data_IF_785345915205
#
_entry.id   IF_785345915205
#
_cell.length_a   1.000
_cell.length_b   1.000
_cell.length_c   1.000
_cell.angle_alpha   90.00
_cell.angle_beta   90.00
_cell.angle_gamma   90.00
#
_symmetry.space_group_name_H-M   'P 1'
#
loop_
_entity.id
_entity.type
_entity.pdbx_description
1 polymer ?
#
# COMPACT_ATOMS: atom_id res chain seq x y z
N UNK A 1 -20.15 -1.18 -12.08
CA UNK A 1 -21.20 -0.86 -10.78
C UNK A 1 -20.73 -1.89 -9.94
N UNK A 2 -20.85 -1.80 -8.74
CA UNK A 2 -20.46 -2.34 -7.40
C UNK A 2 -22.14 -2.62 -7.48
N UNK A 3 -23.41 -3.60 -6.88
CA UNK A 3 -24.31 -4.13 -6.46
C UNK A 3 -24.29 -4.41 -5.15
N UNK A 4 -24.71 -3.83 -3.90
CA UNK A 4 -25.13 -4.27 -3.14
C UNK A 4 -26.62 -4.58 -2.69
N UNK A 5 -26.60 -6.05 -2.97
CA UNK A 5 -27.84 -7.09 -2.32
C UNK A 5 -27.90 -7.67 -1.36
N UNK A 6 -28.67 -7.04 -0.01
CA UNK A 6 -28.56 -7.58 1.36
C UNK A 6 -30.02 -8.48 1.23
N UNK A 7 -30.58 -8.62 0.14
CA UNK A 7 -31.96 -9.32 0.09
C UNK A 7 -32.31 -10.65 0.89
N UNK A 8 -30.50 -11.39 0.70
CA UNK A 8 -30.07 -12.65 2.02
C UNK A 8 -29.81 -12.60 3.45
N UNK A 9 -30.26 -11.20 3.65
CA UNK A 9 -30.44 -10.70 5.02
C UNK A 9 -31.59 -10.60 5.95
N UNK A 10 -33.15 -10.44 5.08
CA UNK A 10 -33.86 -9.92 5.55
C UNK A 10 -35.01 -10.91 5.99
N UNK A 11 -36.10 -11.20 6.70
CA UNK A 11 -37.04 -12.05 6.70
C UNK A 11 -37.88 -12.66 5.89
N UNK A 12 -38.03 -11.84 4.81
CA UNK A 12 -38.76 -11.97 3.16
C UNK A 12 -37.56 -13.35 2.97
N UNK A 13 -36.46 -12.91 2.44
CA UNK A 13 -35.71 -14.29 1.92
C UNK A 13 -35.58 -15.64 2.89
N UNK A 14 -34.84 -15.18 4.46
CA UNK A 14 -34.74 -16.24 4.89
C UNK A 14 -35.48 -16.82 6.27
N UNK A 15 -36.61 -16.19 5.98
CA UNK A 15 -37.40 -16.59 7.08
C UNK A 15 -37.23 -15.38 8.96
N UNK A 16 -38.00 -16.13 9.68
CA UNK A 16 -38.04 -15.40 10.95
C UNK A 16 -36.88 -15.52 11.95
N UNK A 17 -35.41 -16.02 11.18
CA UNK A 17 -34.01 -15.39 11.77
C UNK A 17 -33.46 -14.47 10.98
N UNK A 18 -34.17 -13.82 10.09
CA UNK A 18 -33.93 -12.85 9.02
C UNK A 18 -34.06 -11.36 10.07
N UNK A 19 -33.49 -10.41 9.40
CA UNK A 19 -33.40 -8.46 9.51
C UNK A 19 -35.10 -8.33 9.53
N UNK A 20 -35.57 -7.52 10.12
CA UNK A 20 -36.82 -6.45 10.01
C UNK A 20 -36.31 -5.19 9.58
N UNK A 21 -36.44 -5.43 8.08
CA UNK A 21 -35.94 -4.39 6.64
C UNK A 21 -36.77 -2.82 7.68
N UNK A 22 -37.93 -3.19 7.31
CA UNK A 22 -38.44 -1.70 8.03
C UNK A 22 -38.35 -1.61 9.14
N UNK A 23 -38.59 -2.27 10.37
CA UNK A 23 -38.29 -1.92 11.73
C UNK A 23 -36.65 -1.45 11.96
N UNK A 24 -35.77 -1.54 11.03
CA UNK A 24 -34.05 -1.29 11.12
C UNK A 24 -33.83 0.38 10.19
N UNK A 25 -34.85 0.17 9.37
CA UNK A 25 -34.91 1.71 8.79
C UNK A 25 -35.31 2.74 9.65
N UNK A 26 -36.80 2.00 10.06
CA UNK A 26 -36.82 3.26 11.24
C UNK A 26 -36.32 3.64 12.59
N UNK A 27 -35.66 2.31 13.34
CA UNK A 27 -35.11 2.65 14.20
C UNK A 27 -33.26 3.31 13.71
N UNK A 28 -32.97 3.09 12.93
CA UNK A 28 -31.88 3.44 12.70
C UNK A 28 -31.52 4.72 11.75
N UNK A 29 -32.21 4.90 10.66
CA UNK A 29 -32.16 5.96 9.82
C UNK A 29 -31.54 7.48 10.40
N UNK A 30 -32.07 7.81 10.97
CA UNK A 30 -32.19 9.45 11.74
C UNK A 30 -30.46 9.05 11.80
N UNK A 31 -30.28 8.00 13.24
CA UNK A 31 -29.04 7.80 13.15
C UNK A 31 -27.98 7.74 12.23
N UNK A 32 -28.11 7.28 11.64
CA UNK A 32 -27.02 6.62 10.36
C UNK A 32 -26.79 8.22 9.39
N UNK A 33 -28.20 8.38 9.36
CA UNK A 33 -27.65 9.90 8.58
C UNK A 33 -26.85 11.14 9.27
N UNK A 34 -26.88 10.71 10.60
CA UNK A 34 -26.36 11.96 11.33
C UNK A 34 -24.78 11.33 11.39
N UNK A 35 -24.53 10.29 11.94
CA UNK A 35 -23.19 9.43 11.68
C UNK A 35 -22.11 9.51 10.11
N UNK A 36 -23.34 9.73 9.04
CA UNK A 36 -22.76 10.13 7.51
C UNK A 36 -22.40 11.93 7.43
N UNK A 37 -23.20 12.40 8.04
CA UNK A 37 -22.82 14.00 8.25
C UNK A 37 -21.93 14.45 9.36
N UNK A 38 -21.41 13.66 10.25
CA UNK A 38 -20.25 13.53 11.35
C UNK A 38 -19.17 13.48 10.58
N UNK A 39 -19.27 12.21 9.76
CA UNK A 39 -17.84 12.05 9.29
C UNK A 39 -17.40 12.85 8.13
N UNK A 40 -18.36 13.27 7.58
CA UNK A 40 -17.76 13.66 6.52
C UNK A 40 -17.58 15.75 6.77
N UNK A 41 -17.85 16.06 8.41
CA UNK A 41 -17.81 17.30 8.82
C UNK A 41 -16.13 17.05 9.06
N UNK A 42 -16.38 16.11 9.90
CA UNK A 42 -14.78 16.01 10.44
C UNK A 42 -13.40 15.25 9.69
N UNK A 43 -13.97 14.80 8.46
CA UNK A 43 -12.86 14.77 7.44
C UNK A 43 -12.39 16.24 6.54
N UNK A 44 -13.06 17.26 7.30
CA UNK A 44 -12.66 18.59 6.54
C UNK A 44 -11.67 19.51 7.64
N UNK A 45 -11.58 18.31 8.67
CA UNK A 45 -10.59 18.66 9.59
C UNK A 45 -9.21 18.04 9.45
N UNK A 46 -7.98 18.45 8.48
CA UNK A 46 -6.79 17.62 8.47
C UNK A 46 -5.92 16.98 9.95
N UNK A 47 -6.68 16.77 10.91
CA UNK A 47 -6.15 16.74 12.28
C UNK A 47 -6.75 15.46 12.47
N UNK A 48 -7.88 15.65 11.74
CA UNK A 48 -8.41 14.01 12.66
C UNK A 48 -8.24 13.02 10.81
N UNK A 49 -8.75 11.53 12.00
CA UNK A 49 -8.27 10.14 10.82
C UNK A 49 -9.19 10.28 9.75
N UNK A 50 -9.41 11.11 9.62
CA UNK A 50 -10.65 10.66 8.67
C UNK A 50 -10.59 11.79 6.91
N UNK A 51 -9.08 11.71 6.76
CA UNK A 51 -8.53 12.40 5.07
C UNK A 51 -9.03 11.22 4.28
N UNK A 52 -8.73 10.06 4.44
CA UNK A 52 -9.40 9.14 3.27
C UNK A 52 -10.33 9.11 3.07
N UNK A 53 -11.60 9.80 3.11
CA UNK A 53 -12.99 9.81 2.73
C UNK A 53 -13.02 11.00 1.53
N UNK A 54 -11.56 12.28 1.77
CA UNK A 54 -11.16 13.10 0.48
C UNK A 54 -10.53 12.67 -0.49
N UNK A 55 -9.96 11.25 0.07
CA UNK A 55 -8.81 10.50 -1.24
C UNK A 55 -9.57 10.57 -2.93
N UNK A 56 -10.90 10.31 -2.51
CA UNK A 56 -11.90 10.45 -4.10
C UNK A 56 -11.91 11.24 -4.58
N UNK A 57 -11.39 12.53 -4.57
CA UNK A 57 -10.86 13.78 -4.46
C UNK A 57 -9.89 13.98 -4.94
N UNK A 58 -9.69 13.63 -6.57
CA UNK A 58 -8.38 13.56 -7.25
C UNK A 58 -7.38 15.12 -7.68
N UNK A 59 -8.77 15.63 -7.66
CA UNK A 59 -8.05 17.83 -7.38
C UNK A 59 -6.77 18.07 -6.97
N UNK A 60 -6.73 17.31 -5.61
CA UNK A 60 -6.01 17.76 -4.37
C UNK A 60 -4.54 16.81 -4.88
N UNK A 61 -4.74 15.86 -5.41
CA UNK A 61 -3.63 14.27 -5.35
C UNK A 61 -2.90 14.60 -6.76
N UNK A 62 -3.48 14.94 -8.26
CA UNK A 62 -3.21 15.44 -9.50
C UNK A 62 -1.19 15.04 -9.33
N UNK A 63 -0.88 16.02 -8.79
CA UNK A 63 0.75 16.29 -8.40
C UNK A 63 1.45 14.58 -7.89
N UNK A 64 1.03 14.22 -6.96
CA UNK A 64 1.53 13.44 -6.33
C UNK A 64 1.16 12.41 -7.30
N UNK A 65 0.08 11.59 -7.97
CA UNK A 65 -0.17 10.72 -8.86
C UNK A 65 0.79 10.87 -10.10
N UNK A 66 0.94 11.98 -10.21
CA UNK A 66 1.97 11.91 -11.89
C UNK A 66 3.08 11.92 -11.27
N UNK A 67 3.75 12.41 -10.41
CA UNK A 67 5.16 12.29 -9.86
C UNK A 67 5.57 10.23 -10.12
N UNK A 68 4.01 9.65 -9.17
CA UNK A 68 4.21 8.22 -9.00
C UNK A 68 4.33 7.76 -10.35
N UNK A 69 3.32 8.29 -11.38
CA UNK A 69 3.10 7.24 -12.66
C UNK A 69 4.64 8.03 -13.48
N UNK A 70 5.01 9.14 -13.22
CA UNK A 70 6.41 9.73 -13.87
C UNK A 70 7.79 8.58 -13.71
N UNK A 71 7.79 8.33 -11.96
CA UNK A 71 8.35 7.61 -11.51
C UNK A 71 8.54 5.94 -11.63
N UNK A 72 7.34 5.58 -12.10
CA UNK A 72 6.69 4.42 -12.58
C UNK A 72 7.22 3.96 -14.12
N UNK A 73 7.11 4.91 -14.54
CA UNK A 73 7.33 5.20 -16.25
C UNK A 73 8.73 4.56 -16.48
N UNK A 74 9.54 5.78 -15.58
CA UNK A 74 11.16 6.14 -15.57
C UNK A 74 12.03 4.12 -15.32
N UNK A 75 11.15 3.46 -14.65
CA UNK A 75 11.41 2.37 -14.00
C UNK A 75 10.91 1.39 -15.33
N UNK A 76 9.96 1.00 -15.83
CA UNK A 76 9.25 0.24 -17.01
C UNK A 76 10.60 -0.23 -17.91
N UNK A 77 10.10 -1.70 -17.79
CA UNK A 77 11.18 -2.37 -18.65
C UNK A 77 13.38 -2.45 -17.74
N UNK A 78 13.11 -1.94 -17.30
CA UNK A 78 14.79 -1.77 -15.67
C UNK A 78 14.68 -2.49 -14.55
N UNK A 79 13.13 -2.28 -14.28
CA UNK A 79 12.93 -3.21 -13.02
C UNK A 79 12.91 -4.33 -13.52
N UNK A 80 13.19 -5.94 -13.26
CA UNK A 80 12.48 -6.74 -13.59
C UNK A 80 11.74 -7.59 -11.54
N UNK A 81 12.49 -7.38 -11.11
CA UNK A 81 11.77 -7.44 -9.91
C UNK A 81 11.28 -6.41 -8.60
N UNK A 82 9.88 -6.38 -8.17
CA UNK A 82 9.72 -5.49 -7.31
C UNK A 82 9.44 -5.96 -5.63
N UNK A 83 10.21 -5.43 -4.53
CA UNK A 83 9.76 -5.93 -3.31
C UNK A 83 9.36 -5.20 -2.22
N UNK A 84 7.85 -5.29 -2.56
CA UNK A 84 7.55 -4.45 -0.31
C UNK A 84 7.57 -5.07 0.40
N UNK A 85 8.38 -3.85 0.81
CA UNK A 85 8.72 -3.89 2.19
C UNK A 85 7.70 -3.52 2.89
N UNK A 86 6.87 -4.21 3.94
CA UNK A 86 6.01 -3.21 4.82
C UNK A 86 4.66 -4.58 5.47
N UNK A 87 4.34 -4.09 6.89
CA UNK A 87 3.61 -4.77 7.63
C UNK A 87 2.15 -4.37 7.49
N UNK A 88 0.69 -5.32 7.53
CA UNK A 88 -0.51 -5.11 7.81
C UNK A 88 -0.84 -3.85 6.72
N UNK A 89 -1.28 -2.95 7.49
CA UNK A 89 -1.94 -1.53 5.74
C UNK A 89 -0.89 -1.46 4.93
N UNK A 90 0.68 -1.72 5.24
CA UNK A 90 1.51 -0.87 4.60
C UNK A 90 1.68 -2.06 3.11
N UNK A 91 0.47 -3.24 3.63
CA UNK A 91 1.37 -4.48 2.64
C UNK A 91 -0.22 -5.25 1.83
N UNK A 92 -1.02 -5.38 2.53
CA UNK A 92 -2.47 -5.69 2.67
C UNK A 92 -3.15 -5.52 1.75
N UNK A 93 -2.99 -3.35 1.40
CA UNK A 93 -3.96 -3.37 0.35
C UNK A 93 -3.36 -3.45 -1.23
N UNK A 94 -1.71 -3.18 -0.77
CA UNK A 94 -0.87 -3.42 -1.91
C UNK A 94 -1.04 -5.13 -2.63
N UNK A 95 -1.22 -6.03 -2.22
CA UNK A 95 -1.22 -7.51 -2.33
C UNK A 95 -2.69 -7.59 -3.10
N UNK A 96 -3.88 -6.82 -1.88
CA UNK A 96 -5.66 -6.98 -2.50
C UNK A 96 -4.91 -6.80 -3.56
N UNK A 97 -4.56 -5.64 -4.42
CA UNK A 97 -4.83 -4.81 -5.70
C UNK A 97 -4.25 -5.50 -6.47
N UNK A 98 -2.60 -6.16 -6.65
CA UNK A 98 -2.05 -7.15 -7.15
C UNK A 98 -2.89 -8.46 -7.67
N UNK A 99 -3.05 -8.85 -6.76
CA UNK A 99 -4.06 -10.40 -6.39
C UNK A 99 -5.22 -10.22 -7.14
N UNK A 100 -5.98 -8.52 -7.11
CA UNK A 100 -7.18 -8.80 -7.63
C UNK A 100 -7.03 -8.07 -9.30
N UNK A 101 -6.31 -7.72 -9.50
CA UNK A 101 -6.31 -6.93 -10.79
C UNK A 101 -5.35 -7.70 -11.68
N UNK A 102 -4.26 -8.46 -11.22
CA UNK A 102 -3.37 -8.80 -12.56
C UNK A 102 -3.38 -10.69 -12.73
N UNK A 103 -3.25 -11.62 -13.49
CA UNK A 103 -3.60 -12.64 -13.30
C UNK A 103 -2.62 -13.50 -12.22
N UNK A 104 -3.11 -14.29 -11.64
CA UNK A 104 -3.03 -14.84 -10.59
C UNK A 104 -1.89 -15.80 -10.24
N UNK A 105 -0.99 -15.95 -11.39
CA UNK A 105 0.29 -16.53 -11.36
C UNK A 105 1.25 -15.37 -12.29
N UNK A 106 0.49 -14.70 -11.82
CA UNK A 106 1.56 -13.16 -12.49
C UNK A 106 3.07 -13.20 -12.69
N UNK A 107 4.05 -13.94 -11.33
CA UNK A 107 5.34 -14.15 -11.15
C UNK A 107 5.68 -15.34 -12.25
N UNK A 108 4.76 -15.94 -12.89
CA UNK A 108 5.36 -17.25 -13.51
C UNK A 108 5.63 -16.87 -14.99
N UNK A 109 4.96 -15.63 -14.68
CA UNK A 109 4.55 -15.12 -16.31
C UNK A 109 5.95 -14.63 -17.41
N UNK A 110 6.16 -14.76 -18.49
CA UNK A 110 7.41 -14.52 -18.98
C UNK A 110 7.51 -12.84 -19.26
N UNK A 111 8.62 -11.87 -19.33
CA UNK A 111 8.38 -10.43 -19.02
C UNK A 111 7.65 -9.88 -20.46
N UNK A 112 7.71 -10.31 -21.36
CA UNK A 112 6.75 -10.39 -22.57
C UNK A 112 4.95 -10.32 -21.82
N UNK A 113 4.84 -11.21 -22.05
CA UNK A 113 3.55 -11.82 -21.27
C UNK A 113 3.12 -10.61 -19.82
N UNK A 114 3.94 -10.04 -19.46
CA UNK A 114 3.80 -9.28 -18.17
C UNK A 114 3.89 -7.61 -18.62
N UNK A 115 3.89 -7.40 -20.08
CA UNK A 115 4.55 -6.44 -20.92
C UNK A 115 5.42 -5.28 -19.82
N UNK A 116 6.57 -6.10 -19.87
CA UNK A 116 7.92 -6.21 -18.67
C UNK A 116 7.72 -5.47 -17.55
N UNK A 117 6.48 -5.07 -16.82
CA UNK A 117 6.20 -4.86 -15.55
C UNK A 117 6.85 -6.05 -14.82
N UNK A 118 7.47 -5.66 -13.64
CA UNK A 118 8.05 -6.49 -12.33
C UNK A 118 7.33 -7.28 -11.95
N UNK A 119 8.12 -8.64 -11.90
CA UNK A 119 7.45 -9.63 -10.57
C UNK A 119 7.54 -9.13 -9.44
N UNK A 120 6.10 -9.57 -8.44
CA UNK A 120 6.07 -8.52 -7.06
C UNK A 120 6.28 -9.79 -5.83
N UNK A 121 7.09 -9.03 -5.00
CA UNK A 121 7.31 -9.78 -3.68
C UNK A 121 6.74 -9.47 -2.09
N UNK A 122 7.00 -9.62 -1.33
CA UNK A 122 6.59 -9.11 -0.40
C UNK A 122 7.19 -9.82 0.92
N UNK A 123 7.56 -8.68 1.64
CA UNK A 123 8.22 -8.65 3.10
C UNK A 123 7.61 -8.01 3.93
N UNK A 124 7.04 -9.00 4.76
CA UNK A 124 5.78 -8.66 5.41
C UNK A 124 5.90 -9.28 6.83
N UNK A 125 6.72 -10.25 7.14
CA UNK A 125 7.42 -11.11 8.42
C UNK A 125 8.53 -10.99 8.68
N UNK A 126 8.86 -10.62 9.52
CA UNK A 126 10.94 -10.76 10.23
C UNK A 126 11.47 -12.39 9.66
N UNK A 127 10.75 -13.23 9.31
CA UNK A 127 11.19 -14.72 8.65
C UNK A 127 12.83 -14.76 7.80
N UNK A 128 13.94 -15.14 8.76
CA UNK A 128 14.95 -15.04 8.05
C UNK A 128 15.34 -16.66 6.75
N UNK A 129 14.26 -17.61 6.87
CA UNK A 129 13.97 -18.26 5.72
C UNK A 129 13.45 -18.17 4.73
N UNK A 130 12.67 -17.08 4.78
CA UNK A 130 11.57 -16.44 4.01
C UNK A 130 12.57 -15.40 3.15
N UNK A 131 13.18 -14.53 4.04
CA UNK A 131 14.25 -13.93 3.66
C UNK A 131 15.36 -14.16 2.69
N UNK A 132 16.12 -15.55 3.16
CA UNK A 132 17.14 -16.24 2.44
C UNK A 132 16.81 -16.67 1.10
N UNK A 133 15.53 -17.68 0.73
CA UNK A 133 15.03 -17.67 -0.08
C UNK A 133 14.78 -16.98 -1.23
N UNK A 134 14.07 -15.67 -1.10
CA UNK A 134 13.82 -14.63 -1.77
C UNK A 134 15.10 -14.12 -2.77
N UNK A 135 16.12 -14.09 -1.49
CA UNK A 135 17.39 -13.57 -2.45
C UNK A 135 18.10 -14.63 -3.24
N UNK A 136 17.71 -16.25 -3.26
CA UNK A 136 17.94 -16.94 -4.16
C UNK A 136 17.38 -16.68 -5.65
N UNK A 137 16.03 -15.87 -5.51
CA UNK A 137 15.08 -15.98 -6.52
C UNK A 137 15.23 -14.37 -7.47
N UNK A 138 15.74 -12.87 -6.90
CA UNK A 138 16.09 -12.19 -7.21
C UNK A 138 17.96 -11.61 -7.45
N UNK A 139 17.59 -10.87 -8.81
CA UNK A 139 18.60 -10.26 -9.38
C UNK A 139 18.92 -9.05 -8.80
N UNK A 140 19.42 -8.66 -8.37
CA UNK A 140 19.56 -7.80 -7.12
C UNK A 140 19.99 -6.51 -8.27
N UNK A 141 20.38 -6.41 -9.43
CA UNK A 141 20.45 -5.14 -10.17
C UNK A 141 19.85 -5.08 -10.76
N UNK A 142 18.45 -5.43 -10.91
CA UNK A 142 17.60 -5.12 -11.76
C UNK A 142 16.24 -5.43 -10.52
N UNK A 143 16.51 -4.96 -9.05
CA UNK A 143 15.68 -4.90 -8.19
C UNK A 143 15.02 -3.72 -7.82
N UNK A 144 13.57 -3.20 -7.66
CA UNK A 144 13.29 -2.02 -6.56
C UNK A 144 12.90 -2.52 -5.11
N UNK A 145 13.14 -2.33 -4.47
CA UNK A 145 12.99 -2.29 -3.10
C UNK A 145 11.86 -0.86 -2.23
N UNK A 146 10.81 -1.32 -2.25
CA UNK A 146 9.15 -0.23 -1.76
C UNK A 146 9.55 -0.09 -0.51
N UNK A 147 9.94 0.51 0.46
CA UNK A 147 9.62 0.22 1.74
C UNK A 147 8.61 0.96 2.09
N UNK A 148 7.76 0.38 3.04
CA UNK A 148 6.43 1.30 3.26
C UNK A 148 6.17 1.68 4.72
N UNK A 149 6.30 2.38 5.33
CA UNK A 149 5.79 2.68 7.04
C UNK A 149 5.65 4.12 7.24
N UNK A 150 4.42 4.71 7.64
CA UNK A 150 4.10 5.59 7.86
C UNK A 150 4.80 6.13 9.15
N UNK A 151 4.75 5.54 10.14
CA UNK A 151 5.66 6.14 11.02
C UNK A 151 7.41 6.01 10.92
N UNK A 152 8.34 5.05 9.87
CA UNK A 152 9.08 5.23 9.65
C UNK A 152 9.82 4.32 10.77
N UNK A 153 9.21 3.41 11.52
CA UNK A 153 9.57 2.75 12.77
C UNK A 153 9.29 1.14 12.80
N UNK A 154 7.85 1.36 12.06
CA UNK A 154 7.36 -0.52 12.68
C UNK A 154 8.66 -1.17 12.69
N UNK A 155 8.88 -2.53 13.65
CA UNK A 155 10.16 -2.78 13.83
C UNK A 155 10.51 -4.08 12.82
N UNK A 156 9.02 -4.44 11.79
CA UNK A 156 9.46 -5.69 11.03
C UNK A 156 9.41 -5.16 9.90
N UNK A 157 9.20 -3.78 9.47
CA UNK A 157 9.54 -3.03 8.35
C UNK A 157 11.60 -2.50 7.92
N UNK A 158 11.53 -1.93 9.29
CA UNK A 158 12.55 -1.77 9.91
C UNK A 158 13.58 -3.26 9.28
N UNK A 159 13.67 -4.06 10.17
CA UNK A 159 14.01 -5.25 10.02
C UNK A 159 14.66 -5.54 8.66
N UNK A 160 13.37 -5.82 7.84
CA UNK A 160 13.46 -6.14 6.45
C UNK A 160 14.43 -5.23 5.24
N UNK A 161 13.90 -4.42 5.97
CA UNK A 161 14.45 -3.01 5.08
C UNK A 161 16.00 -2.54 5.53
N UNK A 162 16.31 -3.15 6.86
CA UNK A 162 17.83 -2.77 7.47
C UNK A 162 18.53 -4.21 6.17
N UNK A 163 17.72 -4.97 6.50
CA UNK A 163 18.82 -6.34 5.88
C UNK A 163 19.15 -6.11 4.66
N UNK A 164 18.24 -5.87 3.77
CA UNK A 164 17.95 -5.82 2.05
C UNK A 164 18.72 -4.42 1.54
N UNK A 165 18.89 -3.13 2.60
CA UNK A 165 20.05 -2.01 2.48
C UNK A 165 21.52 -2.73 2.45
N UNK A 166 21.93 -3.29 3.51
CA UNK A 166 22.93 -3.92 3.97
C UNK A 166 23.19 -4.94 3.25
N UNK A 167 22.40 -5.83 2.58
CA UNK A 167 22.79 -6.57 1.27
C UNK A 167 23.02 -5.83 -0.12
N UNK A 168 22.17 -5.14 -0.47
CA UNK A 168 22.17 -4.01 -1.62
C UNK A 168 23.71 -3.26 -1.67
N UNK A 169 23.86 -2.77 -0.09
CA UNK A 169 25.09 -1.81 -0.11
C UNK A 169 26.57 -3.14 -0.25
N UNK A 170 26.61 -3.88 0.23
CA UNK A 170 27.60 -5.03 0.27
C UNK A 170 27.30 -5.87 -1.68
N UNK A 171 26.86 -5.72 -2.26
CA UNK A 171 26.70 -6.30 -3.62
C UNK A 171 26.93 -5.57 -4.61
N UNK A 172 26.19 -4.29 -4.50
CA UNK A 172 26.09 -2.86 -5.38
C UNK A 172 27.10 -1.86 -5.32
N UNK A 173 27.15 -1.94 -3.87
CA UNK A 173 27.53 -0.54 -3.73
C UNK A 173 26.52 0.23 -2.64
N UNK A 174 27.16 1.18 -1.71
CA UNK A 174 26.10 2.46 -1.38
C UNK A 174 25.90 3.52 -2.42
N UNK A 175 26.17 4.18 -3.37
CA UNK A 175 25.96 5.21 -4.05
C UNK A 175 24.76 4.45 -5.44
N UNK A 176 24.39 2.97 -4.90
CA UNK A 176 23.15 2.50 -5.84
C UNK A 176 22.23 2.70 -5.07
N UNK A 177 22.33 2.58 -3.83
CA UNK A 177 20.85 2.33 -3.25
C UNK A 177 19.88 3.80 -3.54
N UNK A 178 19.97 4.98 -4.14
CA UNK A 178 18.56 5.87 -4.77
C UNK A 178 18.28 4.85 -5.93
N UNK A 179 18.73 3.83 -6.34
CA UNK A 179 18.25 3.78 -7.80
C UNK A 179 17.42 2.07 -7.52
N UNK A 180 17.70 2.22 -6.11
CA UNK A 180 17.18 0.68 -5.99
C UNK A 180 16.28 0.28 -4.50
N UNK A 181 15.88 1.55 -4.61
CA UNK A 181 15.00 1.68 -2.58
C UNK A 181 14.04 3.12 -3.33
N UNK A 182 12.65 2.63 -3.00
CA UNK A 182 12.08 4.30 -2.78
C UNK A 182 11.32 3.93 -1.63
N UNK A 183 10.97 4.74 -0.68
CA UNK A 183 10.59 4.96 0.12
C UNK A 183 8.58 5.61 0.49
N UNK A 184 7.92 5.13 0.87
CA UNK A 184 6.66 5.83 1.13
C UNK A 184 6.53 6.01 2.67
N UNK A 185 6.46 7.23 3.42
CA UNK A 185 6.50 7.18 4.62
C UNK A 185 6.02 8.86 4.61
N UNK A 186 5.82 8.99 6.51
CA UNK A 186 5.23 10.41 6.47
C UNK A 186 5.99 11.45 6.17
N UNK A 187 5.63 12.60 5.48
CA UNK A 187 6.67 13.52 4.83
C UNK A 187 7.58 14.58 5.29
N UNK A 188 7.47 14.25 7.01
CA UNK A 188 8.14 14.86 7.69
C UNK A 188 8.62 14.09 8.86
N UNK A 189 8.06 13.04 9.28
CA UNK A 189 8.47 12.61 10.63
C UNK A 189 9.16 11.33 10.38
N UNK A 190 9.48 10.96 11.52
CA UNK A 190 10.57 9.26 11.59
C UNK A 190 11.56 8.57 10.23
N UNK A 191 12.11 8.09 10.79
CA UNK A 191 13.74 7.69 10.87
C UNK A 191 13.72 7.61 9.01
N UNK A 192 12.91 6.66 7.86
CA UNK A 192 12.70 6.62 7.48
C UNK A 192 12.42 7.93 6.42
N UNK A 193 11.82 8.92 6.91
CA UNK A 193 12.17 10.16 5.85
C UNK A 193 13.59 10.60 5.95
N UNK A 194 14.20 10.81 7.67
CA UNK A 194 15.48 11.17 7.42
C UNK A 194 16.47 10.31 6.66
N UNK A 195 16.59 9.06 6.62
CA UNK A 195 17.37 8.12 5.76
C UNK A 195 17.27 8.47 4.60
N UNK A 196 16.22 8.84 3.50
CA UNK A 196 15.80 9.59 2.22
C UNK A 196 16.34 10.52 1.92
N UNK A 197 16.55 11.47 3.12
CA UNK A 197 17.20 12.98 2.69
C UNK A 197 18.80 12.40 2.76
N UNK A 198 19.26 11.94 3.71
CA UNK A 198 20.63 11.81 4.06
C UNK A 198 20.98 10.67 2.71
N UNK A 199 20.60 9.75 2.42
CA UNK A 199 20.94 9.09 1.47
C UNK A 199 20.39 8.98 0.25
N UNK A 200 20.45 9.71 -0.26
CA UNK A 200 19.37 10.48 -1.48
C UNK A 200 18.17 10.19 -2.63
N UNK A 201 17.40 9.16 -1.24
CA UNK A 201 16.55 7.96 -1.96
C UNK A 201 15.57 9.07 -2.09
N UNK A 202 14.43 8.16 -2.96
CA UNK A 202 13.18 9.04 -3.54
C UNK A 202 12.26 8.39 -2.41
N UNK A 203 11.70 9.45 -1.85
CA UNK A 203 10.48 9.16 -0.61
C UNK A 203 9.10 10.39 -0.97
N UNK A 204 7.66 9.00 -0.89
CA UNK A 204 6.78 9.73 -1.37
C UNK A 204 5.96 9.22 -0.47
N UNK A 205 4.91 10.68 -0.10
CA UNK A 205 4.27 10.92 1.28
C UNK A 205 3.00 9.80 1.39
N UNK A 206 2.94 9.37 2.64
CA UNK A 206 1.68 9.23 3.33
C UNK A 206 1.00 10.29 4.12
N UNK A 207 -0.08 11.17 3.20
CA UNK A 207 -0.95 11.64 4.24
C UNK A 207 -1.19 11.79 5.60
N UNK A 208 -0.97 12.98 6.65
CA UNK A 208 -0.95 12.58 7.83
C UNK A 208 -2.27 12.17 8.69
N UNK A 209 -3.45 12.68 7.87
CA UNK A 209 -4.64 12.43 8.00
C UNK A 209 -5.37 11.16 7.46
N UNK A 210 -4.47 10.22 6.83
CA UNK A 210 -4.78 9.20 6.45
C UNK A 210 -3.91 7.68 7.72
N UNK A 211 -4.31 7.20 8.16
CA UNK A 211 -4.56 5.95 8.93
C UNK A 211 -3.77 4.99 7.77
N UNK A 212 -3.29 3.40 8.38
CA UNK A 212 -2.61 2.54 7.67
C UNK A 212 -4.12 1.75 7.30
N UNK A 213 -4.88 1.91 8.02
CA UNK A 213 -6.20 0.72 7.17
C UNK A 213 -7.33 1.60 7.80
#
# INVERSE_FOLDING_TARGET
>A
MIELDASGCYIEQVGPRGLDRQALLGAHAARVAQVVADCWQRAADPNDWLGWLNLADWSGQVKVLDALQAYADAQHGKVAHLVIVGIGGSCLGVQAMFESLLPAYWNELSPAARDHRPKVYYVDNVDPGKLADLLNVLDLKTTLVVVMSKSGSTAETMAGFLWLKATLEDRLGKAALPDHMVFVTDPKKGALREIAQEEGIVAFDVPPSVGGR
#
